data_IF_806750478013
#
_entry.id   IF_806750478013
#
_cell.length_a   1.000
_cell.length_b   1.000
_cell.length_c   1.000
_cell.angle_alpha   90.00
_cell.angle_beta   90.00
_cell.angle_gamma   90.00
#
_symmetry.space_group_name_H-M   'P 1'
#
loop_
_entity.id
_entity.type
_entity.pdbx_description
1 polymer ?
#
# COMPACT_ATOMS: atom_id res chain seq x y z
N UNK A 1 -19.12 -14.67 19.94
CA UNK A 1 -18.10 -15.22 20.44
C UNK A 1 -17.05 -15.29 20.38
N UNK A 2 -16.39 -16.09 18.63
CA UNK A 2 -15.24 -15.39 17.89
C UNK A 2 -14.71 -13.74 18.18
N UNK A 3 -15.39 -13.12 17.69
CA UNK A 3 -15.51 -11.76 18.16
C UNK A 3 -14.97 -10.54 19.09
N UNK A 4 -14.80 -11.38 19.67
CA UNK A 4 -14.46 -10.86 21.28
C UNK A 4 -12.66 -11.26 21.00
N UNK A 5 -12.30 -11.99 20.49
CA UNK A 5 -11.17 -11.75 20.61
C UNK A 5 -10.47 -10.51 19.18
N UNK A 6 -9.53 -9.78 19.47
CA UNK A 6 -8.51 -9.19 18.37
C UNK A 6 -8.56 -9.47 17.54
N UNK A 7 -7.88 -10.94 17.05
CA UNK A 7 -7.91 -11.49 15.98
C UNK A 7 -8.72 -11.66 14.50
N UNK A 8 -10.24 -11.68 15.29
CA UNK A 8 -11.53 -11.36 13.79
C UNK A 8 -12.22 -10.60 14.33
N UNK A 9 -11.97 -9.20 15.10
CA UNK A 9 -12.36 -7.74 14.82
C UNK A 9 -11.95 -7.38 13.53
N UNK A 10 -13.13 -6.50 13.10
CA UNK A 10 -12.83 -6.00 11.35
C UNK A 10 -12.62 -4.81 11.77
N UNK A 11 -11.95 -4.23 13.07
CA UNK A 11 -11.44 -3.09 12.88
C UNK A 11 -10.13 -3.68 14.17
N UNK A 12 -8.75 -3.03 13.82
CA UNK A 12 -7.81 -3.14 14.80
C UNK A 12 -7.84 -2.12 15.38
N UNK A 13 -6.96 -1.67 17.37
CA UNK A 13 -6.42 -1.12 17.75
C UNK A 13 -5.55 0.13 16.69
N UNK A 14 -4.83 0.58 17.13
CA UNK A 14 -4.13 1.54 16.22
C UNK A 14 -2.70 1.21 16.44
N UNK A 15 -2.55 0.34 18.14
CA UNK A 15 -1.48 -0.22 18.73
C UNK A 15 -1.50 -0.99 19.42
N UNK A 16 -0.88 -1.91 19.82
CA UNK A 16 -0.85 -3.48 20.21
C UNK A 16 0.42 -3.82 20.80
N UNK A 17 0.51 -4.12 22.30
CA UNK A 17 1.56 -4.26 23.41
C UNK A 17 1.18 -5.57 23.96
N UNK A 18 2.47 -6.91 23.65
CA UNK A 18 1.92 -8.33 24.14
C UNK A 18 3.33 -8.30 25.53
N UNK A 19 2.79 -9.02 26.31
CA UNK A 19 3.97 -10.26 26.99
C UNK A 19 4.23 -11.44 26.57
N UNK A 20 4.58 -11.48 26.04
CA UNK A 20 4.95 -12.89 25.33
C UNK A 20 5.66 -13.98 26.28
N UNK A 21 5.70 -13.62 27.62
CA UNK A 21 6.02 -14.60 28.57
C UNK A 21 4.96 -15.46 29.19
N UNK A 22 3.72 -14.27 29.63
CA UNK A 22 3.14 -14.61 30.27
C UNK A 22 1.34 -15.00 29.12
N UNK A 23 1.35 -14.39 28.25
CA UNK A 23 0.41 -14.23 27.15
C UNK A 23 1.08 -14.38 25.62
N UNK A 24 1.65 -16.21 25.79
CA UNK A 24 2.55 -17.05 24.79
C UNK A 24 1.52 -16.61 23.01
N UNK A 25 -0.08 -15.92 23.39
CA UNK A 25 -0.62 -16.30 22.29
C UNK A 25 -1.49 -14.61 21.77
N UNK A 26 -0.39 -13.92 22.17
CA UNK A 26 -0.80 -12.64 22.57
C UNK A 26 -2.13 -12.02 22.17
N UNK A 27 -3.08 -12.47 23.10
CA UNK A 27 -4.65 -12.60 23.46
C UNK A 27 -4.96 -11.55 24.33
N UNK A 28 -3.95 -10.99 24.63
CA UNK A 28 -4.63 -9.51 25.71
C UNK A 28 -3.34 -8.34 25.51
N UNK A 29 -4.33 -7.22 24.90
CA UNK A 29 -3.33 -6.28 24.37
C UNK A 29 -3.10 -5.31 25.22
N UNK A 30 -1.73 -4.98 26.19
CA UNK A 30 -1.51 -4.27 26.97
C UNK A 30 -1.40 -2.49 26.51
N UNK A 31 -1.45 -2.13 25.40
CA UNK A 31 -1.05 -1.15 24.85
C UNK A 31 -1.73 0.44 25.24
N UNK A 32 -3.15 0.05 26.02
CA UNK A 32 -4.10 0.81 26.74
C UNK A 32 -4.00 0.75 28.06
N UNK A 33 -3.00 -0.20 28.88
CA UNK A 33 -2.68 -0.51 30.07
C UNK A 33 -1.87 0.74 30.42
N UNK A 34 -2.16 2.29 30.89
CA UNK A 34 -1.67 2.80 32.16
C UNK A 34 0.10 2.32 32.21
N UNK A 35 0.05 1.20 33.31
CA UNK A 35 1.52 0.93 33.40
C UNK A 35 2.17 0.32 33.04
N UNK A 36 2.19 0.30 31.43
CA UNK A 36 2.93 -0.52 30.62
C UNK A 36 3.11 1.28 29.25
N UNK A 37 2.39 2.15 29.76
CA UNK A 37 2.63 3.81 29.02
C UNK A 37 4.15 3.75 28.68
N UNK A 38 5.05 3.84 29.71
CA UNK A 38 6.30 4.27 29.82
C UNK A 38 7.24 3.38 29.00
N UNK A 39 7.21 1.46 29.11
CA UNK A 39 7.51 0.69 28.18
C UNK A 39 7.34 1.04 26.53
N UNK A 40 6.01 1.32 26.60
CA UNK A 40 5.27 1.01 25.17
C UNK A 40 6.04 2.34 24.53
N UNK A 41 6.20 3.67 24.81
CA UNK A 41 6.85 4.61 24.27
C UNK A 41 8.07 4.67 24.17
N UNK A 42 8.60 3.47 25.18
CA UNK A 42 10.60 3.30 25.08
C UNK A 42 10.49 2.89 23.75
N UNK A 43 9.87 1.65 23.46
CA UNK A 43 9.85 0.70 22.25
C UNK A 43 9.64 1.15 21.14
N UNK A 44 8.45 2.13 21.03
CA UNK A 44 8.01 2.93 19.78
C UNK A 44 9.31 3.77 19.69
N UNK A 45 10.02 4.67 20.93
CA UNK A 45 11.00 5.25 20.64
C UNK A 45 12.36 4.46 19.60
N UNK A 46 12.76 3.31 20.51
CA UNK A 46 13.69 2.34 19.66
C UNK A 46 13.53 1.92 18.41
N UNK A 47 12.25 1.49 18.11
CA UNK A 47 12.04 1.20 16.92
C UNK A 47 11.95 2.50 15.70
N UNK A 48 11.42 3.12 16.26
CA UNK A 48 11.14 4.58 15.12
C UNK A 48 12.96 4.97 14.80
N UNK A 49 13.65 5.41 16.09
CA UNK A 49 15.18 5.59 15.94
C UNK A 49 15.70 4.42 14.75
N UNK A 50 15.44 3.02 15.00
CA UNK A 50 15.96 1.70 13.98
C UNK A 50 15.54 1.36 12.72
N UNK A 51 14.55 1.96 12.48
CA UNK A 51 13.54 2.34 11.05
C UNK A 51 14.57 3.41 10.35
N UNK A 52 14.85 4.62 11.05
CA UNK A 52 15.57 5.60 10.33
C UNK A 52 17.28 5.37 10.38
N UNK A 53 17.61 5.10 11.51
CA UNK A 53 19.24 4.16 11.31
C UNK A 53 19.36 3.92 10.00
N UNK A 54 18.58 2.22 9.61
CA UNK A 54 18.63 1.44 9.18
C UNK A 54 18.46 1.86 7.79
N UNK A 55 17.43 2.97 7.16
CA UNK A 55 17.14 3.45 6.31
C UNK A 55 16.25 2.32 5.88
N UNK A 56 15.26 2.09 6.67
CA UNK A 56 13.85 1.10 6.04
C UNK A 56 13.31 1.30 5.18
N UNK A 57 13.01 0.79 3.91
CA UNK A 57 12.53 0.96 2.63
C UNK A 57 11.66 0.35 2.75
N UNK A 58 10.96 -0.12 3.58
CA UNK A 58 9.47 -0.33 3.83
C UNK A 58 8.55 0.54 4.19
N UNK A 59 8.99 2.32 4.19
CA UNK A 59 8.40 3.51 4.53
C UNK A 59 8.01 3.71 3.20
N UNK A 60 8.74 2.78 2.15
CA UNK A 60 8.42 3.05 0.49
C UNK A 60 7.74 2.46 -0.29
N UNK A 61 6.79 2.37 -1.17
CA UNK A 61 5.74 1.98 -2.03
C UNK A 61 6.78 1.22 -2.92
N UNK A 62 6.74 0.05 -3.20
CA UNK A 62 7.23 -0.95 -4.31
C UNK A 62 7.17 -0.43 -5.52
N UNK A 63 6.19 0.31 -6.38
CA UNK A 63 5.97 1.19 -7.39
C UNK A 63 7.05 2.26 -7.51
N UNK A 64 7.11 2.72 -6.19
CA UNK A 64 7.47 4.09 -6.10
C UNK A 64 8.79 3.89 -5.88
N UNK A 65 9.36 3.06 -4.91
CA UNK A 65 11.38 2.38 -4.92
C UNK A 65 11.79 2.49 -5.84
N UNK A 66 11.19 1.38 -7.36
CA UNK A 66 11.41 1.05 -8.48
C UNK A 66 11.80 2.46 -9.70
N UNK A 67 11.09 3.67 -9.26
CA UNK A 67 11.23 4.90 -9.72
C UNK A 67 11.94 5.60 -9.04
N UNK A 68 11.84 5.94 -7.97
CA UNK A 68 13.19 6.35 -7.23
C UNK A 68 14.59 6.02 -7.62
N UNK A 69 14.38 4.41 -7.95
CA UNK A 69 15.52 3.65 -7.76
C UNK A 69 16.37 4.07 -9.15
N UNK A 70 15.75 4.29 -10.29
CA UNK A 70 15.97 4.58 -11.46
C UNK A 70 17.50 5.99 -11.13
N UNK A 71 17.02 6.74 -10.61
CA UNK A 71 18.20 7.76 -10.57
C UNK A 71 19.46 7.01 -10.06
N UNK A 72 19.48 5.64 -9.73
CA UNK A 72 20.38 5.06 -9.31
C UNK A 72 20.87 3.99 -9.55
N UNK A 73 20.54 3.40 -10.72
CA UNK A 73 21.14 2.06 -11.72
C UNK A 73 20.12 1.41 -11.24
N UNK A 74 18.63 1.03 -10.47
CA UNK A 74 18.19 0.15 -9.97
C UNK A 74 18.67 0.23 -8.52
N UNK A 75 19.39 0.56 -7.98
CA UNK A 75 19.66 -0.41 -7.11
C UNK A 75 18.81 0.64 -5.58
N UNK A 76 18.15 -0.47 -5.05
CA UNK A 76 17.20 0.06 -3.90
C UNK A 76 17.59 0.83 -2.73
N UNK A 77 18.91 0.13 -2.29
CA UNK A 77 19.76 0.41 -1.28
C UNK A 77 20.07 2.05 -1.50
N UNK A 78 20.68 2.70 -2.48
CA UNK A 78 20.67 3.84 -2.95
C UNK A 78 19.86 4.82 -2.63
N UNK A 79 18.42 4.77 -2.88
CA UNK A 79 17.25 5.20 -2.62
C UNK A 79 17.11 5.47 -1.59
N UNK A 80 17.34 4.64 -0.23
CA UNK A 80 17.51 4.96 0.95
C UNK A 80 18.47 5.55 1.92
N UNK A 81 19.63 5.37 0.80
CA UNK A 81 21.29 6.21 1.15
C UNK A 81 21.05 7.59 0.84
N UNK A 82 20.05 8.34 0.10
CA UNK A 82 19.99 9.64 -0.33
C UNK A 82 18.56 10.15 0.03
N UNK A 83 17.74 9.11 0.70
CA UNK A 83 16.48 9.82 1.34
C UNK A 83 16.86 10.14 2.29
N UNK A 84 16.62 11.93 2.56
CA UNK A 84 16.59 12.51 3.65
C UNK A 84 15.78 12.60 4.49
N UNK A 85 14.81 12.53 4.27
CA UNK A 85 13.41 12.39 5.14
C UNK A 85 12.26 11.76 5.97
N UNK A 86 13.45 10.69 5.79
CA UNK A 86 12.66 9.41 6.80
C UNK A 86 11.70 9.47 7.78
N UNK A 87 12.50 10.47 8.58
CA UNK A 87 11.65 10.77 10.12
C UNK A 87 10.52 11.52 9.48
N UNK A 88 10.48 12.17 8.61
CA UNK A 88 9.04 12.57 7.94
C UNK A 88 7.81 12.04 7.13
N UNK A 89 8.62 11.24 6.33
CA UNK A 89 7.74 10.08 5.80
C UNK A 89 6.82 9.01 7.04
N UNK A 90 7.72 8.73 8.15
CA UNK A 90 7.81 7.59 9.12
C UNK A 90 6.48 8.19 10.75
N UNK A 91 6.78 9.63 10.83
CA UNK A 91 6.21 10.41 11.36
C UNK A 91 4.55 10.62 10.70
N UNK A 92 4.55 10.33 9.50
CA UNK A 92 3.71 10.46 8.64
C UNK A 92 2.33 9.31 8.50
N UNK A 93 3.10 7.83 8.59
CA UNK A 93 2.74 6.53 9.00
C UNK A 93 2.39 6.30 10.13
N UNK A 94 2.53 6.94 11.06
CA UNK A 94 2.71 6.85 12.89
C UNK A 94 0.90 7.54 12.76
N UNK A 95 0.91 8.66 12.46
CA UNK A 95 -0.13 9.54 12.57
C UNK A 95 -1.15 8.91 12.70
N UNK A 96 -1.95 7.81 12.28
CA UNK A 96 -3.12 6.87 12.81
C UNK A 96 -3.49 6.98 13.91
N UNK A 97 -1.98 6.72 14.38
CA UNK A 97 -2.05 6.29 16.15
C UNK A 97 -2.39 7.58 17.16
N UNK A 98 -2.36 8.74 16.46
CA UNK A 98 -2.89 10.16 17.34
C UNK A 98 -4.66 10.38 17.38
N UNK A 99 -5.14 9.20 16.73
CA UNK A 99 -6.71 9.10 16.27
C UNK A 99 -7.17 10.73 15.65
N UNK A 100 -8.01 11.63 15.83
CA UNK A 100 -8.55 12.51 15.26
C UNK A 100 -7.52 14.02 15.44
N UNK A 101 -6.72 14.06 16.10
CA UNK A 101 -5.34 14.86 15.84
C UNK A 101 -4.29 14.49 15.10
N UNK A 102 -4.28 13.26 14.85
CA UNK A 102 -3.27 12.05 13.17
C UNK A 102 -4.27 12.86 12.56
N UNK A 103 -4.91 12.23 12.46
CA UNK A 103 -6.07 12.62 10.83
C UNK A 103 -6.53 13.99 10.32
N UNK A 104 -6.49 15.23 11.10
CA UNK A 104 -5.88 16.61 11.30
C UNK A 104 -4.26 16.72 10.15
N UNK A 105 -3.64 16.04 10.68
CA UNK A 105 -2.47 16.03 10.38
C UNK A 105 -1.92 15.35 8.97
N UNK A 106 -2.60 14.37 8.89
CA UNK A 106 -2.49 13.41 7.46
C UNK A 106 -2.97 14.57 6.34
N UNK A 107 -4.33 14.71 6.74
CA UNK A 107 -5.16 15.72 5.54
C UNK A 107 -3.93 17.20 5.59
N UNK A 108 -2.96 17.76 6.53
CA UNK A 108 -2.12 18.82 5.74
C UNK A 108 -1.18 18.11 4.84
N UNK A 109 -0.98 16.99 5.12
CA UNK A 109 -0.10 16.13 4.17
C UNK A 109 -0.35 15.79 2.62
N UNK A 110 -1.44 16.06 2.67
CA UNK A 110 -2.07 15.55 1.17
C UNK A 110 -1.64 16.01 -0.35
N UNK A 111 -0.66 17.48 -0.10
CA UNK A 111 0.00 18.56 -0.35
C UNK A 111 1.70 18.13 -0.65
N UNK A 112 2.04 17.24 0.28
CA UNK A 112 3.33 17.36 0.41
C UNK A 112 4.35 16.81 -0.58
N UNK A 113 5.41 17.81 -1.21
CA UNK A 113 6.48 17.43 -2.33
C UNK A 113 6.96 16.30 -2.56
N UNK A 114 7.05 15.58 -1.14
CA UNK A 114 7.15 14.19 -1.35
C UNK A 114 6.36 12.85 -1.75
N UNK A 115 6.24 11.90 -2.12
CA UNK A 115 5.43 10.80 -2.70
C UNK A 115 5.00 10.27 -1.66
N UNK A 116 5.81 9.74 -1.07
CA UNK A 116 5.75 8.48 -0.08
C UNK A 116 4.93 9.17 1.51
N UNK A 117 5.64 10.38 2.06
CA UNK A 117 4.25 11.42 2.46
C UNK A 117 3.31 11.57 2.12
N UNK A 118 2.75 11.89 0.86
CA UNK A 118 1.49 11.54 0.18
C UNK A 118 0.86 10.39 0.51
N UNK A 119 0.94 8.94 -0.07
CA UNK A 119 1.20 7.77 0.27
C UNK A 119 0.80 7.68 1.80
N UNK A 120 1.38 7.83 2.44
CA UNK A 120 1.06 7.33 3.97
C UNK A 120 -0.07 8.41 4.58
N UNK A 121 -0.08 9.41 3.85
CA UNK A 121 -1.19 10.62 4.22
C UNK A 121 -2.96 10.01 3.45
N UNK A 122 -2.74 9.32 2.74
CA UNK A 122 -3.94 8.32 1.96
C UNK A 122 -4.11 7.32 2.60
N UNK A 123 -3.00 6.08 2.90
CA UNK A 123 -3.04 5.40 3.39
C UNK A 123 -3.75 4.91 5.55
N UNK A 124 -2.87 6.21 5.92
CA UNK A 124 -3.85 6.30 7.39
C UNK A 124 -4.96 7.24 7.14
N UNK A 125 -5.12 7.57 6.69
CA UNK A 125 -6.81 8.01 6.10
C UNK A 125 -7.86 6.72 6.53
N UNK A 126 -6.97 5.77 5.99
CA UNK A 126 -8.43 4.21 5.74
C UNK A 126 -8.32 4.17 6.91
N UNK A 127 -7.44 4.31 8.22
CA UNK A 127 -8.05 3.99 9.54
C UNK A 127 -9.14 4.75 9.48
N UNK A 128 -9.95 5.31 9.36
CA UNK A 128 -11.20 6.79 9.80
C UNK A 128 -12.33 5.98 9.15
N UNK A 129 -13.20 6.77 9.84
CA UNK A 129 -14.44 6.92 8.92
C UNK A 129 -14.17 8.30 7.95
N UNK A 130 -14.34 8.36 6.55
CA UNK A 130 -14.40 9.41 6.00
C UNK A 130 -15.76 9.97 5.14
N UNK A 131 -15.79 11.60 5.33
CA UNK A 131 -16.71 12.20 4.86
C UNK A 131 -16.45 12.65 3.91
N UNK A 132 -17.45 13.15 2.96
CA UNK A 132 -17.43 12.99 1.68
C UNK A 132 -16.37 14.78 1.54
N UNK A 133 -16.15 15.35 2.32
CA UNK A 133 -15.54 16.40 2.15
C UNK A 133 -14.48 16.17 2.38
N UNK A 134 -13.61 15.03 2.74
CA UNK A 134 -12.10 14.50 2.62
C UNK A 134 -12.19 13.74 1.38
N UNK A 135 -13.22 12.90 0.81
CA UNK A 135 -13.15 11.96 -0.27
C UNK A 135 -12.94 13.39 -1.49
N UNK A 136 -13.43 14.63 -1.32
CA UNK A 136 -12.98 15.26 -2.54
C UNK A 136 -11.70 16.40 -2.26
N UNK A 137 -11.16 16.18 -1.39
CA UNK A 137 -9.28 16.24 -1.59
C UNK A 137 -8.91 15.37 -2.31
N UNK A 138 -9.26 13.67 -1.87
CA UNK A 138 -8.54 13.08 -2.44
C UNK A 138 -9.01 12.66 -4.23
N UNK A 139 -10.04 13.40 -4.60
CA UNK A 139 -10.15 12.81 -5.75
C UNK A 139 -9.70 13.70 -6.86
N UNK A 140 -8.68 14.60 -6.50
CA UNK A 140 -7.48 15.13 -7.53
C UNK A 140 -6.42 14.15 -7.37
N UNK A 141 -5.82 13.32 -6.50
CA UNK A 141 -4.86 12.28 -6.27
C UNK A 141 -4.83 11.24 -6.88
N UNK A 142 -6.29 11.29 -7.69
CA UNK A 142 -6.44 9.83 -8.45
C UNK A 142 -5.27 9.93 -9.94
N UNK A 143 -4.80 11.40 -10.03
CA UNK A 143 -4.38 11.88 -10.99
C UNK A 143 -2.68 11.61 -10.72
N UNK A 144 -2.24 11.63 -9.40
CA UNK A 144 -0.89 12.01 -8.85
C UNK A 144 -0.02 11.21 -9.79
N UNK A 145 0.91 11.86 -10.41
CA UNK A 145 2.19 11.36 -10.89
C UNK A 145 2.72 10.20 -11.05
N UNK A 146 2.50 9.66 -9.33
CA UNK A 146 3.33 8.55 -8.96
C UNK A 146 1.65 7.65 -8.80
N UNK A 147 2.63 6.26 -8.76
CA UNK A 147 1.43 5.24 -9.33
C UNK A 147 1.13 4.55 -7.65
N UNK A 148 1.74 4.57 -6.93
CA UNK A 148 1.46 4.58 -5.30
C UNK A 148 0.63 5.37 -4.59
N UNK A 149 0.84 6.73 -4.60
CA UNK A 149 -0.27 7.69 -4.45
C UNK A 149 -1.59 7.39 -5.08
N UNK A 150 -1.88 7.75 -6.38
CA UNK A 150 -2.62 7.45 -7.00
C UNK A 150 -3.88 6.39 -6.98
N UNK A 151 -3.60 5.18 -6.60
CA UNK A 151 -3.45 3.96 -6.69
C UNK A 151 -4.36 4.04 -4.88
N UNK A 152 -3.07 4.64 -4.13
CA UNK A 152 -3.65 4.47 -2.63
C UNK A 152 -5.40 5.73 -2.57
N UNK A 153 -5.31 6.52 -3.87
CA UNK A 153 -6.19 7.56 -3.54
C UNK A 153 -7.31 6.92 -4.28
N UNK A 154 -7.07 6.11 -5.49
CA UNK A 154 -8.20 5.19 -5.76
C UNK A 154 -8.88 3.93 -5.03
N UNK A 155 -8.11 3.77 -4.32
CA UNK A 155 -8.32 2.50 -3.00
C UNK A 155 -9.51 3.22 -2.28
N UNK A 156 -9.36 4.20 -1.20
CA UNK A 156 -10.07 5.61 -1.29
C UNK A 156 -11.21 5.69 -1.08
N UNK A 157 -11.12 5.75 -2.22
CA UNK A 157 -12.50 6.05 -2.94
C UNK A 157 -13.58 4.98 -3.21
N UNK A 158 -13.09 3.62 -3.53
CA UNK A 158 -13.48 2.56 -3.50
C UNK A 158 -14.07 1.70 -2.74
N UNK A 159 -13.47 1.78 -1.35
CA UNK A 159 -13.61 1.64 -0.14
C UNK A 159 -14.94 2.16 0.26
N UNK A 160 -14.86 3.53 0.24
CA UNK A 160 -15.99 4.56 0.26
C UNK A 160 -17.33 4.45 -0.77
N UNK A 161 -17.23 3.54 -1.58
CA UNK A 161 -18.49 3.46 -2.75
C UNK A 161 -18.31 4.23 -3.85
N UNK A 162 -17.17 5.12 -3.88
CA UNK A 162 -17.00 5.78 -5.31
C UNK A 162 -16.15 5.58 -6.41
N UNK A 163 -16.41 4.29 -7.07
CA UNK A 163 -15.24 3.40 -8.04
C UNK A 163 -15.17 4.54 -9.20
N UNK A 164 -16.52 5.29 -9.72
CA UNK A 164 -16.56 6.07 -10.86
C UNK A 164 -14.93 7.11 -10.97
N UNK A 165 -14.99 7.81 -9.86
CA UNK A 165 -13.63 8.44 -9.39
C UNK A 165 -12.17 7.67 -9.34
N UNK A 166 -12.63 6.55 -9.43
CA UNK A 166 -10.69 5.56 -9.23
C UNK A 166 -10.59 4.52 -10.31
N UNK A 167 -11.40 5.11 -11.83
CA UNK A 167 -11.28 3.99 -12.53
C UNK A 167 -10.19 4.69 -13.57
N UNK A 168 -9.88 6.14 -13.87
CA UNK A 168 -8.90 6.02 -14.45
C UNK A 168 -7.48 5.77 -13.64
N UNK A 169 -7.10 5.82 -12.75
CA UNK A 169 -5.90 5.50 -12.00
C UNK A 169 -5.35 3.85 -11.85
N UNK A 170 -6.70 3.13 -11.75
CA UNK A 170 -6.62 1.84 -12.10
C UNK A 170 -6.39 1.82 -13.29
N UNK A 171 -7.16 1.94 -14.36
CA UNK A 171 -7.31 1.63 -16.04
C UNK A 171 -5.19 2.00 -16.27
N UNK A 172 -4.83 3.27 -15.39
CA UNK A 172 -3.47 3.78 -15.65
C UNK A 172 -2.47 2.53 -15.32
N UNK A 173 -2.77 2.04 -14.05
CA UNK A 173 -2.07 1.07 -13.46
C UNK A 173 -1.83 -0.17 -14.52
N UNK A 174 -3.03 -0.70 -14.02
CA UNK A 174 -3.27 -1.92 -15.23
C UNK A 174 -2.72 -1.90 -16.67
N UNK A 175 -2.41 -0.69 -16.89
CA UNK A 175 -1.52 -0.06 -18.79
C UNK A 175 -0.18 -0.16 -18.40
N UNK A 176 0.40 0.14 -17.07
CA UNK A 176 1.91 -0.10 -16.49
C UNK A 176 2.70 -0.98 -17.01
N UNK A 177 3.79 -0.43 -17.63
CA UNK A 177 5.02 -1.65 -18.18
C UNK A 177 5.65 -2.24 -16.19
N UNK A 178 5.43 -1.45 -15.44
CA UNK A 178 5.84 -2.04 -14.02
C UNK A 178 4.77 -3.21 -13.49
N UNK A 179 5.28 -4.65 -13.44
CA UNK A 179 4.66 -5.33 -13.17
C UNK A 179 3.69 -5.03 -11.92
N UNK A 180 4.68 -4.24 -11.02
CA UNK A 180 4.42 -4.14 -9.49
C UNK A 180 3.13 -3.27 -9.57
N UNK A 181 3.04 -2.24 -10.42
CA UNK A 181 1.34 -1.44 -10.82
C UNK A 181 0.35 -2.26 -11.03
N UNK A 182 0.96 -3.03 -12.03
CA UNK A 182 -0.46 -3.84 -12.35
C UNK A 182 -0.97 -5.22 -10.82
N UNK A 183 -0.04 -4.78 -10.73
CA UNK A 183 -0.03 -6.13 -9.52
C UNK A 183 -0.89 -5.30 -8.34
N UNK A 184 -0.73 -4.38 -7.50
CA UNK A 184 -1.18 -3.46 -6.94
C UNK A 184 -2.38 -3.09 -7.04
N UNK A 185 -3.04 -2.62 -8.30
CA UNK A 185 -4.20 -2.23 -9.34
C UNK A 185 -5.12 -3.78 -8.72
N UNK A 186 -5.00 -5.11 -9.26
CA UNK A 186 -5.18 -6.06 -9.51
C UNK A 186 -5.87 -6.54 -7.85
N UNK A 187 -4.43 -6.27 -6.88
CA UNK A 187 -4.72 -6.95 -5.81
C UNK A 187 -6.24 -5.77 -4.99
N UNK A 188 -5.87 -4.37 -5.06
CA UNK A 188 -6.88 -3.88 -4.46
C UNK A 188 -8.45 -4.18 -4.72
N UNK A 189 -8.32 -4.51 -6.11
CA UNK A 189 -9.80 -5.06 -7.02
C UNK A 189 -9.98 -6.52 -6.12
N UNK A 190 -9.08 -6.76 -6.20
CA UNK A 190 -9.18 -8.41 -5.21
C UNK A 190 -10.08 -8.18 -3.88
N UNK A 191 -10.28 -6.45 -3.59
CA UNK A 191 -10.04 -6.59 -1.82
C UNK A 191 -11.71 -6.29 -1.91
N UNK A 192 -12.56 -5.34 -3.06
CA UNK A 192 -13.50 -4.98 -3.32
C UNK A 192 -14.97 -5.93 -3.21
N UNK A 193 -15.85 -5.24 -2.65
CA UNK A 193 -17.25 -5.76 -2.55
C UNK A 193 -17.65 -6.09 -3.77
N UNK A 194 -19.15 -7.00 -4.16
CA UNK A 194 -19.83 -7.07 -5.05
C UNK A 194 -19.91 -5.67 -5.70
N UNK A 195 -20.89 -4.97 -5.13
CA UNK A 195 -21.67 -3.97 -5.66
C UNK A 195 -20.22 -3.26 -6.34
N UNK A 196 -19.04 -2.86 -5.42
CA UNK A 196 -18.36 -1.91 -6.16
C UNK A 196 -17.60 -2.43 -7.63
N UNK A 197 -17.25 -3.90 -7.64
CA UNK A 197 -17.12 -4.71 -8.41
C UNK A 197 -17.75 -4.38 -10.14
N UNK A 198 -19.00 -4.55 -9.63
CA UNK A 198 -19.95 -4.48 -10.68
C UNK A 198 -19.51 -3.62 -11.61
N UNK A 199 -19.52 -1.83 -11.14
CA UNK A 199 -19.17 -1.03 -11.75
C UNK A 199 -18.13 -1.04 -12.33
N UNK A 200 -17.14 -1.87 -12.35
CA UNK A 200 -15.59 -1.80 -12.98
C UNK A 200 -15.74 -2.59 -14.01
N UNK A 201 -16.38 -3.51 -15.01
CA UNK A 201 -16.87 -3.96 -16.42
C UNK A 201 -15.82 -3.77 -16.81
N UNK A 202 -15.97 -1.96 -17.00
CA UNK A 202 -14.96 -1.92 -17.70
C UNK A 202 -13.44 -1.52 -18.27
N UNK A 203 -13.13 -2.02 -16.99
CA UNK A 203 -11.82 -2.45 -16.58
C UNK A 203 -10.88 -3.81 -17.43
N UNK A 204 -11.98 -4.66 -17.92
CA UNK A 204 -11.90 -5.97 -18.15
C UNK A 204 -10.49 -6.10 -19.20
N UNK A 205 -10.94 -5.08 -20.29
CA UNK A 205 -10.06 -5.56 -21.24
C UNK A 205 -8.61 -4.60 -20.81
N UNK A 206 -8.51 -3.91 -20.10
CA UNK A 206 -6.95 -3.24 -19.35
C UNK A 206 -6.39 -4.76 -18.24
N UNK A 207 -7.12 -5.26 -17.67
CA UNK A 207 -7.06 -6.52 -17.35
C UNK A 207 -6.36 -7.68 -17.59
N UNK A 208 -7.28 -7.82 -18.83
CA UNK A 208 -6.35 -8.23 -20.39
C UNK A 208 -5.14 -8.39 -20.59
N UNK A 209 -5.13 -7.04 -21.09
CA UNK A 209 -3.89 -6.23 -21.83
C UNK A 209 -3.09 -6.63 -20.39
N UNK A 210 -2.92 -6.58 -19.34
CA UNK A 210 -2.10 -6.71 -18.36
C UNK A 210 -1.38 -8.01 -18.10
N UNK A 211 -2.51 -9.07 -18.64
CA UNK A 211 -1.86 -10.49 -18.16
C UNK A 211 -0.70 -10.43 -19.36
N UNK A 212 -0.96 -9.84 -20.62
CA UNK A 212 -0.77 -10.22 -21.83
C UNK A 212 0.61 -9.54 -22.32
N UNK A 213 0.86 -8.48 -21.21
CA UNK A 213 2.15 -7.43 -21.25
C UNK A 213 3.31 -8.64 -20.77
N UNK A 214 4.38 -8.29 -21.49
CA UNK A 214 5.60 -9.09 -20.94
C UNK A 214 6.74 -8.42 -20.02
N UNK A 215 5.98 -7.09 -19.85
CA UNK A 215 6.99 -6.34 -19.47
C UNK A 215 6.94 -5.63 -18.10
N UNK A 216 7.90 -6.18 -16.92
CA UNK A 216 7.83 -5.88 -15.77
C UNK A 216 8.68 -4.72 -15.18
N UNK A 217 9.81 -4.08 -15.51
CA UNK A 217 10.44 -3.36 -14.98
C UNK A 217 10.49 -1.84 -15.68
N UNK A 218 9.67 -1.85 -16.43
CA UNK A 218 9.54 -0.59 -17.65
C UNK A 218 11.06 -0.37 -18.07
N UNK A 219 11.43 1.14 -18.45
CA UNK A 219 12.84 1.19 -18.94
C UNK A 219 14.19 0.57 -18.12
N UNK A 220 13.66 -0.51 -17.39
CA UNK A 220 14.96 -1.23 -16.13
C UNK A 220 14.91 -2.59 -16.68
N UNK A 221 14.16 -2.95 -17.54
CA UNK A 221 13.77 -4.94 -17.91
C UNK A 221 15.25 -4.94 -18.08
N UNK A 222 15.71 -5.95 -17.37
CA UNK A 222 17.18 -6.49 -17.27
C UNK A 222 17.29 -7.59 -18.89
N UNK A 223 18.15 -7.50 -19.01
CA UNK A 223 18.12 -8.87 -19.90
C UNK A 223 17.95 -10.28 -19.85
N UNK A 224 16.66 -10.73 -19.48
CA UNK A 224 15.87 -12.27 -19.07
C UNK A 224 17.40 -13.13 -19.19
N UNK A 225 17.58 -13.40 -20.20
CA UNK A 225 18.47 -14.31 -20.78
C UNK A 225 19.96 -14.30 -20.24
N UNK A 226 20.35 -13.19 -19.95
CA UNK A 226 21.36 -12.73 -19.18
C UNK A 226 21.39 -13.24 -17.68
N UNK A 227 20.76 -13.63 -17.01
CA UNK A 227 20.21 -13.89 -15.14
C UNK A 227 20.62 -14.99 -15.47
N UNK A 228 21.05 -15.48 -14.32
CA UNK A 228 21.04 -17.41 -13.37
C UNK A 228 20.08 -17.81 -13.59
N UNK A 229 19.69 -18.82 -13.96
CA UNK A 229 18.02 -19.98 -13.97
C UNK A 229 17.41 -19.58 -12.87
N UNK A 230 18.16 -19.53 -11.77
CA UNK A 230 16.88 -19.32 -10.22
C UNK A 230 16.18 -18.38 -10.29
N UNK A 231 16.90 -17.54 -10.61
CA UNK A 231 16.34 -15.89 -10.96
C UNK A 231 15.43 -16.14 -12.18
N UNK A 232 15.48 -16.15 -13.02
CA UNK A 232 14.99 -16.14 -14.49
C UNK A 232 13.58 -16.74 -14.18
N UNK A 233 13.77 -18.28 -13.09
CA UNK A 233 12.40 -19.00 -12.83
C UNK A 233 11.59 -18.25 -11.27
N UNK A 234 12.22 -17.31 -10.53
CA UNK A 234 11.48 -16.70 -9.54
C UNK A 234 10.72 -15.68 -10.62
N UNK A 235 11.35 -14.92 -11.15
CA UNK A 235 10.64 -13.68 -12.25
C UNK A 235 9.06 -14.27 -12.96
N UNK A 236 9.14 -15.35 -13.92
CA UNK A 236 8.73 -16.03 -14.42
C UNK A 236 7.03 -16.49 -13.65
N UNK A 237 7.61 -17.06 -12.38
CA UNK A 237 6.38 -17.33 -11.03
C UNK A 237 5.74 -16.33 -10.81
N UNK A 238 6.41 -15.00 -10.19
CA UNK A 238 6.32 -13.49 -10.10
C UNK A 238 4.98 -13.19 -11.19
N UNK A 239 5.79 -12.93 -11.98
CA UNK A 239 4.53 -12.68 -12.98
C UNK A 239 3.44 -13.76 -13.68
N UNK A 240 3.96 -15.02 -14.13
CA UNK A 240 2.74 -16.07 -14.41
C UNK A 240 1.91 -16.28 -13.16
N UNK A 241 2.43 -16.22 -12.54
CA UNK A 241 1.63 -17.55 -11.55
C UNK A 241 0.77 -16.61 -10.40
N UNK A 242 1.87 -15.78 -9.79
CA UNK A 242 1.48 -14.57 -8.77
C UNK A 242 0.55 -13.41 -9.07
N UNK A 243 1.28 -12.80 -10.28
CA UNK A 243 0.12 -11.49 -10.51
C UNK A 243 -0.99 -12.28 -12.17
N UNK A 244 -0.32 -12.74 -12.61
CA UNK A 244 -1.03 -13.39 -13.90
C UNK A 244 -2.59 -14.52 -12.74
N UNK A 245 -1.82 -15.35 -12.61
CA UNK A 245 -3.03 -16.70 -12.71
C UNK A 245 -4.10 -15.82 -10.96
N UNK A 246 -2.75 -15.84 -9.64
CA UNK A 246 -3.61 -15.86 -8.43
C UNK A 246 -3.95 -13.84 -8.47
N UNK A 247 -4.08 -13.37 -9.20
CA UNK A 247 -4.48 -12.03 -8.81
C UNK A 247 -5.12 -11.52 -10.08
N UNK A 248 -4.89 -11.21 -11.30
CA UNK A 248 -5.47 -10.73 -12.29
C UNK A 248 -6.46 -11.40 -12.90
N UNK A 249 -6.28 -12.75 -13.54
CA UNK A 249 -7.56 -13.72 -13.57
C UNK A 249 -8.50 -13.74 -12.71
N UNK A 250 -8.24 -13.72 -11.21
CA UNK A 250 -8.98 -13.94 -10.43
C UNK A 250 -9.80 -12.82 -10.44
N UNK A 251 -9.53 -11.89 -10.46
CA UNK A 251 -9.96 -10.12 -10.65
C UNK A 251 -11.07 -10.12 -11.53
N UNK A 252 -10.56 -10.51 -12.85
CA UNK A 252 -11.63 -10.94 -14.11
C UNK A 252 -12.81 -11.85 -13.59
N UNK A 253 -12.42 -12.66 -13.63
CA UNK A 253 -13.33 -13.92 -12.97
C UNK A 253 -14.68 -13.09 -12.16
N UNK A 254 -14.30 -12.23 -11.13
CA UNK A 254 -14.61 -11.62 -9.32
C UNK A 254 -15.65 -10.65 -10.30
N UNK A 255 -15.37 -10.06 -10.93
CA UNK A 255 -16.10 -8.34 -11.80
C UNK A 255 -16.50 -9.18 -13.02
N UNK A 256 -16.24 -10.66 -13.63
CA UNK A 256 -17.97 -10.98 -14.89
C UNK A 256 -19.02 -12.03 -13.87
N UNK A 257 -18.61 -11.92 -12.64
CA UNK A 257 -19.54 -12.68 -11.27
C UNK A 257 -20.40 -11.56 -10.95
N UNK A 258 -19.44 -10.29 -10.54
CA UNK A 258 -20.46 -9.18 -10.17
C UNK A 258 -22.04 -9.00 -10.55
#
# INVERSE_FOLDING_TARGET
>A
AYTAYLIWQAKKPFEELYDIENDPEEMANLADDPEYSDLKDQMRAQLFAWMIETRDLGLIDETEMIVRATEYDGVNYEVGAHCENYAHILETADFPRLGEAGRAKLLDRLDDPDSAVRYWAITGLMSYEVEDTVLQKIGPLVRDELTSVSLAAADLLCQNNRPAGAMSALKRALQSDLLWARFRAGANLSFYRREVLAQMKALIPALQAALDNPVCYGPFEPDWDALIPPVQTMYREQKNTIVGQWVLQRVIKRIELA
#
